data_IF_128662878825
#
_entry.id   IF_128662878825
#
_cell.length_a   1.000
_cell.length_b   1.000
_cell.length_c   1.000
_cell.angle_alpha   90.00
_cell.angle_beta   90.00
_cell.angle_gamma   90.00
#
_symmetry.space_group_name_H-M   'P 1'
#
loop_
_entity.id
_entity.type
_entity.pdbx_description
1 polymer ?
#
# COMPACT_ATOMS: atom_id res chain seq x y z
N UNK A 1 -23.52 13.80 -48.51
CA UNK A 1 -22.63 13.86 -48.46
C UNK A 1 -22.39 14.51 -47.55
N UNK A 2 -21.70 13.24 -45.99
CA UNK A 2 -21.30 13.74 -45.09
C UNK A 2 -21.34 12.42 -44.35
N UNK A 3 -19.67 11.72 -44.15
CA UNK A 3 -19.93 10.47 -43.54
C UNK A 3 -20.40 10.71 -41.72
N UNK A 4 -20.60 9.23 -41.30
CA UNK A 4 -20.55 9.35 -39.58
C UNK A 4 -18.85 8.37 -39.29
N UNK A 5 -18.99 9.84 -38.56
CA UNK A 5 -17.51 9.39 -38.03
C UNK A 5 -17.28 8.34 -36.88
N UNK A 6 -17.26 7.00 -37.14
CA UNK A 6 -16.61 6.00 -36.56
C UNK A 6 -15.61 5.97 -35.21
N UNK A 7 -16.24 6.06 -34.03
CA UNK A 7 -15.22 6.22 -33.04
C UNK A 7 -14.99 4.71 -32.66
N UNK A 8 -13.43 4.63 -32.95
CA UNK A 8 -12.77 3.63 -33.34
C UNK A 8 -12.57 3.71 -31.69
N UNK A 9 -13.21 2.97 -30.59
CA UNK A 9 -12.76 2.70 -29.07
C UNK A 9 -11.92 1.38 -29.27
N UNK A 10 -10.56 1.77 -28.91
CA UNK A 10 -9.37 0.48 -29.08
C UNK A 10 -9.78 -0.27 -27.67
N UNK A 11 -10.01 -1.68 -27.90
CA UNK A 11 -9.97 -2.62 -26.58
C UNK A 11 -8.76 -2.96 -26.42
N UNK A 12 -8.38 -2.42 -25.37
CA UNK A 12 -6.56 -2.89 -24.69
C UNK A 12 -6.56 -4.44 -24.04
N UNK A 13 -7.35 -5.14 -25.07
CA UNK A 13 -6.59 -6.43 -24.10
C UNK A 13 -4.92 -6.57 -23.53
N UNK A 14 -5.36 -6.95 -22.52
CA UNK A 14 -4.35 -6.66 -21.75
C UNK A 14 -3.65 -7.89 -21.62
N UNK A 15 -2.32 -8.96 -21.54
CA UNK A 15 -1.85 -10.27 -21.98
C UNK A 15 -1.90 -10.78 -20.66
N UNK A 16 -3.06 -11.73 -20.19
CA UNK A 16 -2.96 -12.59 -18.96
C UNK A 16 -1.25 -12.68 -19.25
N UNK A 17 -0.13 -12.65 -17.81
CA UNK A 17 0.72 -13.66 -17.39
C UNK A 17 0.31 -14.66 -17.34
N UNK A 18 0.53 -15.59 -17.49
CA UNK A 18 0.09 -17.22 -16.63
C UNK A 18 1.28 -17.16 -15.94
N UNK A 19 0.77 -17.35 -14.71
CA UNK A 19 1.66 -18.70 -13.82
C UNK A 19 2.26 -18.03 -12.17
N UNK A 20 1.17 -18.15 -11.22
CA UNK A 20 1.84 -18.86 -10.15
C UNK A 20 0.94 -19.71 -9.44
N UNK A 21 1.36 -20.80 -9.56
CA UNK A 21 0.65 -21.95 -9.23
C UNK A 21 0.61 -22.06 -7.71
N UNK A 22 -0.57 -21.35 -7.01
CA UNK A 22 -0.95 -21.32 -5.68
C UNK A 22 -1.15 -22.69 -5.08
N UNK A 23 -0.36 -23.86 -5.27
CA UNK A 23 -0.34 -25.35 -4.10
C UNK A 23 -0.57 -24.88 -3.20
N UNK A 24 -1.59 -25.06 -2.29
CA UNK A 24 -2.14 -25.35 -1.23
C UNK A 24 -0.84 -25.90 -0.82
N UNK A 25 -0.66 -25.77 0.86
CA UNK A 25 -0.42 -26.45 1.69
C UNK A 25 0.76 -26.11 2.53
N UNK A 26 -0.24 -25.33 4.31
CA UNK A 26 0.72 -25.31 5.50
C UNK A 26 2.06 -24.77 5.49
N UNK A 27 2.13 -23.60 6.21
CA UNK A 27 2.84 -23.50 7.96
C UNK A 27 4.21 -23.23 7.53
N UNK A 28 4.80 -22.43 6.47
CA UNK A 28 6.55 -22.19 6.60
C UNK A 28 6.67 -20.67 6.87
N UNK A 29 7.32 -20.40 7.97
CA UNK A 29 7.55 -19.39 9.00
C UNK A 29 8.78 -18.80 7.37
N UNK A 30 8.86 -17.50 6.98
CA UNK A 30 9.62 -16.77 6.54
C UNK A 30 10.19 -17.36 5.23
N UNK A 31 9.32 -17.04 3.78
CA UNK A 31 9.39 -16.88 2.99
C UNK A 31 10.58 -15.65 2.53
N UNK A 32 11.12 -15.30 3.15
CA UNK A 32 12.30 -14.66 2.58
C UNK A 32 13.55 -15.35 1.54
N UNK A 33 13.41 -15.14 0.40
CA UNK A 33 14.45 -15.17 -0.60
C UNK A 33 13.52 -14.72 -2.17
N UNK A 34 13.97 -13.55 -2.53
CA UNK A 34 14.81 -13.07 -3.92
C UNK A 34 14.61 -11.84 -4.48
N UNK A 35 15.84 -10.95 -4.52
CA UNK A 35 15.73 -9.67 -4.68
C UNK A 35 16.22 -8.87 -4.00
N UNK A 36 17.34 -8.35 -3.03
CA UNK A 36 17.76 -7.28 -3.11
C UNK A 36 17.32 -6.02 -2.24
N UNK A 37 17.35 -6.21 -1.00
CA UNK A 37 17.83 -5.10 -0.13
C UNK A 37 18.26 -5.76 0.72
N UNK A 38 18.84 -5.63 1.88
CA UNK A 38 19.14 -6.04 3.23
C UNK A 38 19.07 -4.86 4.28
N UNK A 39 17.90 -4.56 4.30
CA UNK A 39 17.01 -3.53 5.47
C UNK A 39 17.26 -4.15 6.41
N UNK A 40 18.55 -3.80 7.01
CA UNK A 40 18.12 -3.80 8.92
C UNK A 40 17.04 -3.15 9.15
N UNK A 41 16.33 -4.57 9.41
CA UNK A 41 14.93 -3.60 9.62
C UNK A 41 15.27 -3.70 11.49
N UNK A 42 15.54 -2.77 11.92
CA UNK A 42 15.53 -1.97 13.65
C UNK A 42 14.21 -2.29 13.93
N UNK A 43 13.09 -2.07 12.90
CA UNK A 43 11.79 -2.80 13.21
C UNK A 43 11.32 -3.86 14.01
N UNK A 44 12.65 -4.41 13.61
CA UNK A 44 11.99 -6.13 14.92
C UNK A 44 12.80 -6.20 15.89
N UNK A 45 12.92 -5.13 16.41
CA UNK A 45 13.47 -4.77 18.00
C UNK A 45 12.75 -3.98 18.73
N UNK A 46 11.62 -3.03 17.87
CA UNK A 46 11.06 -1.57 18.36
C UNK A 46 9.52 -2.37 17.92
N UNK A 47 8.37 -1.95 18.74
CA UNK A 47 6.92 -2.01 18.35
C UNK A 47 6.59 -0.84 17.95
N UNK A 48 6.04 -1.19 16.51
CA UNK A 48 5.63 -0.17 16.02
C UNK A 48 3.73 0.06 16.22
N UNK A 49 3.27 1.66 16.57
CA UNK A 49 2.25 1.65 16.89
C UNK A 49 1.47 2.42 15.82
N UNK A 50 0.35 1.60 15.04
CA UNK A 50 -0.34 2.44 13.88
C UNK A 50 -1.00 3.71 14.74
N UNK A 51 -0.77 4.74 14.61
CA UNK A 51 -1.80 6.04 15.14
C UNK A 51 -2.58 6.57 13.86
N UNK A 52 -3.26 5.75 13.73
CA UNK A 52 -4.44 5.96 12.30
C UNK A 52 -5.52 4.85 12.27
N UNK A 53 -6.55 5.69 11.93
CA UNK A 53 -8.20 4.70 12.16
C UNK A 53 -7.97 3.89 10.77
N UNK A 54 -7.28 4.44 9.51
CA UNK A 54 -7.61 4.13 8.65
C UNK A 54 -7.19 2.29 7.61
N UNK A 55 -7.99 1.63 7.60
CA UNK A 55 -7.50 0.08 6.93
C UNK A 55 -6.64 -0.17 6.08
N UNK A 56 -6.75 0.73 5.24
CA UNK A 56 -5.69 0.98 3.87
C UNK A 56 -4.32 1.15 4.19
N UNK A 57 -3.85 1.81 5.82
CA UNK A 57 -2.76 1.75 5.94
C UNK A 57 -2.01 0.34 7.05
N UNK A 58 -3.23 0.39 7.36
CA UNK A 58 -3.06 -1.00 7.97
C UNK A 58 -2.83 -2.66 7.18
N UNK A 59 -2.98 -2.30 5.82
CA UNK A 59 -3.03 -3.44 5.10
C UNK A 59 -1.06 -3.67 4.40
N UNK A 60 -1.16 -2.05 3.84
CA UNK A 60 0.53 -1.96 3.84
C UNK A 60 1.63 -1.73 4.31
N UNK A 61 1.14 -1.72 5.96
CA UNK A 61 2.07 -2.11 6.66
C UNK A 61 2.27 -3.78 7.25
N UNK A 62 1.56 -4.31 6.74
CA UNK A 62 1.33 -5.63 7.34
C UNK A 62 1.91 -6.38 6.23
N UNK A 63 1.66 -5.98 4.68
CA UNK A 63 1.82 -6.35 3.61
C UNK A 63 3.73 -5.90 3.00
N UNK A 64 3.91 -5.08 3.56
CA UNK A 64 5.37 -4.33 3.94
C UNK A 64 6.10 -5.54 4.95
N UNK A 65 5.64 -6.44 6.12
CA UNK A 65 6.19 -7.04 6.58
C UNK A 65 6.40 -6.84 8.00
N UNK A 66 5.49 -5.92 8.15
CA UNK A 66 5.40 -5.28 9.77
C UNK A 66 4.28 -5.51 10.59
N UNK A 67 4.85 -6.31 11.62
CA UNK A 67 3.76 -6.20 13.19
C UNK A 67 3.70 -4.93 14.03
N UNK A 68 2.10 -4.68 13.69
CA UNK A 68 1.43 -3.35 14.01
C UNK A 68 0.50 -3.51 14.74
N UNK A 69 0.58 -2.60 16.00
CA UNK A 69 -0.66 -2.38 16.74
C UNK A 69 -1.47 -1.41 16.61
N UNK A 70 -2.29 -0.99 16.30
CA UNK A 70 -3.70 -0.08 15.98
C UNK A 70 -4.15 0.75 17.01
N UNK A 71 -3.68 2.33 17.47
CA UNK A 71 -3.99 2.54 17.97
C UNK A 71 -4.31 4.26 17.58
N UNK A 72 -5.29 4.45 17.21
CA UNK A 72 -5.83 5.45 16.49
C UNK A 72 -5.57 7.06 17.50
N UNK A 73 -5.26 8.10 17.00
CA UNK A 73 -4.88 9.51 17.34
C UNK A 73 -6.02 9.93 17.27
N UNK A 74 -6.48 10.50 18.36
CA UNK A 74 -7.89 11.52 18.58
C UNK A 74 -7.18 12.85 18.40
N UNK A 75 -6.62 13.24 17.36
CA UNK A 75 -5.86 14.35 16.78
C UNK A 75 -6.76 15.64 15.86
N UNK A 76 -7.26 16.76 16.09
CA UNK A 76 -7.46 18.10 15.55
C UNK A 76 -7.23 18.51 14.27
N UNK A 77 -7.82 17.65 12.75
CA UNK A 77 -7.22 17.69 11.57
C UNK A 77 -7.79 19.52 11.15
N UNK A 78 -8.36 20.46 11.88
CA UNK A 78 -8.27 21.93 11.47
C UNK A 78 -7.31 22.44 10.04
N UNK A 79 -7.46 22.45 9.10
CA UNK A 79 -6.59 23.36 8.52
C UNK A 79 -6.32 25.14 8.89
N UNK A 80 -5.12 25.81 8.45
CA UNK A 80 -5.19 27.21 9.31
C UNK A 80 -5.31 27.68 7.92
N UNK A 81 -5.90 28.75 7.69
CA UNK A 81 -5.92 29.80 6.80
C UNK A 81 -4.74 29.88 5.88
N UNK A 82 -3.63 30.33 6.48
CA UNK A 82 -2.19 30.90 5.95
C UNK A 82 -1.61 29.23 6.40
N UNK A 83 -1.74 28.44 6.23
CA UNK A 83 -1.15 26.96 6.51
C UNK A 83 -1.02 26.39 5.15
N UNK A 84 0.47 26.31 4.38
CA UNK A 84 0.86 25.25 3.46
C UNK A 84 0.28 24.13 3.38
N UNK A 85 0.11 23.30 2.43
CA UNK A 85 -0.65 21.80 2.71
C UNK A 85 0.63 20.73 2.77
N UNK A 86 1.86 20.99 2.60
CA UNK A 86 3.02 20.69 3.47
C UNK A 86 3.33 20.83 4.70
N UNK A 87 3.21 21.85 5.51
CA UNK A 87 2.88 22.59 7.47
C UNK A 87 1.82 21.55 7.37
N UNK A 88 0.66 21.35 6.57
CA UNK A 88 -0.41 20.74 7.43
C UNK A 88 -0.56 19.55 7.45
N UNK A 89 0.10 18.59 6.67
CA UNK A 89 0.37 17.06 6.77
C UNK A 89 1.69 16.93 8.11
N UNK A 90 2.53 17.76 8.22
CA UNK A 90 3.60 17.36 9.30
C UNK A 90 3.48 17.62 10.57
N UNK A 91 2.62 18.34 11.15
CA UNK A 91 1.90 19.02 12.10
C UNK A 91 1.37 17.85 13.04
#
# INVERSE_FOLDING_TARGET
MADPTDAVHANRTFPSDNGCCLSSSDNAKSAHCCAGIMVRSYHRLVRIVLASRSPRRSTLLRDAGYDIEVSPADVEEHQFSDESPRTYVSR
#
